data_IF_606619288701
#
_entry.id   IF_606619288701
#
_cell.length_a   1.000
_cell.length_b   1.000
_cell.length_c   1.000
_cell.angle_alpha   90.00
_cell.angle_beta   90.00
_cell.angle_gamma   90.00
#
_symmetry.space_group_name_H-M   'P 1'
#
loop_
_entity.id
_entity.type
_entity.pdbx_description
1 polymer ?
#
# COMPACT_ATOMS: atom_id res chain seq x y z
N UNK A 1 59.57 15.64 -73.61
CA UNK A 1 60.59 15.90 -73.09
C UNK A 1 60.83 17.75 -73.95
N UNK A 2 60.05 18.09 -74.18
CA UNK A 2 60.19 19.45 -73.43
C UNK A 2 59.96 20.08 -72.04
N UNK A 3 58.93 19.75 -71.31
CA UNK A 3 58.53 20.08 -70.20
C UNK A 3 59.22 19.90 -68.85
N UNK A 4 60.68 19.13 -68.96
CA UNK A 4 61.50 18.31 -67.70
C UNK A 4 62.60 19.65 -67.35
N UNK A 5 63.08 19.85 -68.46
CA UNK A 5 64.18 21.18 -68.37
C UNK A 5 63.30 22.49 -67.91
N UNK A 6 62.08 22.66 -67.66
CA UNK A 6 61.25 24.33 -66.80
C UNK A 6 61.23 23.70 -65.66
N UNK A 7 61.47 22.29 -65.04
CA UNK A 7 61.16 22.82 -63.58
C UNK A 7 62.69 22.71 -62.80
N UNK A 8 63.37 22.00 -63.29
CA UNK A 8 64.91 23.04 -63.01
C UNK A 8 65.01 24.70 -63.56
N UNK A 9 65.00 24.37 -64.59
CA UNK A 9 64.59 26.63 -64.57
C UNK A 9 64.03 26.46 -63.46
N UNK A 10 62.50 26.12 -63.50
CA UNK A 10 61.73 27.06 -62.10
C UNK A 10 62.25 26.98 -60.67
N UNK A 11 62.63 26.05 -60.21
CA UNK A 11 63.51 26.06 -59.06
C UNK A 11 64.75 26.73 -59.32
N UNK A 12 65.63 27.05 -60.09
CA UNK A 12 66.60 27.81 -60.23
C UNK A 12 66.05 28.99 -60.36
N UNK A 13 64.85 29.35 -60.93
CA UNK A 13 64.01 30.95 -61.05
C UNK A 13 63.75 31.41 -59.72
N UNK A 14 63.26 30.30 -59.00
CA UNK A 14 62.43 30.59 -57.58
C UNK A 14 63.21 30.62 -56.64
N UNK A 15 64.71 29.72 -56.85
CA UNK A 15 65.79 29.96 -55.87
C UNK A 15 66.41 31.59 -56.22
N UNK A 16 66.21 32.04 -57.54
CA UNK A 16 66.86 33.52 -58.07
C UNK A 16 66.21 34.68 -57.82
N UNK A 17 64.46 34.35 -57.44
CA UNK A 17 63.57 35.32 -57.37
C UNK A 17 63.72 35.42 -55.92
N UNK A 18 64.00 34.04 -55.35
CA UNK A 18 64.42 34.00 -53.63
C UNK A 18 65.71 34.67 -53.40
N UNK A 19 66.39 34.53 -54.04
CA UNK A 19 67.95 35.49 -53.86
C UNK A 19 67.99 36.72 -54.47
N UNK A 20 66.68 37.43 -55.45
CA UNK A 20 66.73 38.75 -55.52
C UNK A 20 65.78 39.01 -54.60
N UNK A 21 65.41 39.01 -53.88
CA UNK A 21 64.52 39.58 -52.31
C UNK A 21 65.04 39.61 -51.53
N UNK A 22 66.37 38.34 -51.10
CA UNK A 22 66.95 38.53 -49.95
C UNK A 22 68.11 39.22 -50.19
N UNK A 23 68.31 39.51 -51.63
CA UNK A 23 69.61 40.19 -51.73
C UNK A 23 69.26 42.02 -51.64
N UNK A 24 68.06 42.24 -51.23
CA UNK A 24 67.74 44.09 -51.31
C UNK A 24 68.49 44.10 -50.35
N UNK A 25 68.60 43.71 -48.70
CA UNK A 25 68.96 44.09 -47.52
C UNK A 25 70.33 43.92 -47.03
N UNK A 26 70.89 43.14 -47.44
CA UNK A 26 71.97 42.20 -46.69
C UNK A 26 73.25 43.38 -47.24
N UNK A 27 74.59 43.66 -46.13
CA UNK A 27 75.81 44.22 -46.67
C UNK A 27 76.47 42.53 -47.16
N UNK A 28 77.59 43.12 -47.77
CA UNK A 28 78.24 42.55 -49.00
C UNK A 28 79.01 41.35 -48.23
N UNK A 29 79.48 41.10 -46.97
CA UNK A 29 79.91 40.12 -46.63
C UNK A 29 79.41 39.24 -46.32
N UNK A 30 77.67 39.29 -45.89
CA UNK A 30 77.11 38.08 -44.82
C UNK A 30 76.61 37.76 -46.56
N UNK A 31 76.48 38.12 -47.41
CA UNK A 31 76.26 37.28 -48.75
C UNK A 31 76.89 36.53 -49.17
N UNK A 32 78.48 36.63 -49.00
CA UNK A 32 79.09 35.42 -48.88
C UNK A 32 78.67 34.40 -48.31
N UNK A 33 78.71 34.50 -47.14
CA UNK A 33 78.46 33.70 -46.17
C UNK A 33 77.11 32.43 -46.09
N UNK A 34 76.09 33.46 -46.72
CA UNK A 34 74.71 32.48 -46.68
C UNK A 34 75.27 32.23 -48.26
N UNK A 35 76.02 32.58 -49.16
CA UNK A 35 76.46 31.84 -50.52
C UNK A 35 76.86 30.62 -50.63
N UNK A 36 77.98 30.57 -49.27
CA UNK A 36 78.90 29.36 -48.96
C UNK A 36 77.87 28.61 -48.06
N UNK A 37 77.07 28.31 -47.56
CA UNK A 37 76.27 27.78 -46.54
C UNK A 37 75.33 27.31 -47.51
N UNK A 38 74.53 27.76 -48.40
CA UNK A 38 73.83 27.48 -49.42
C UNK A 38 74.50 26.73 -50.18
N UNK A 39 75.33 26.98 -50.94
CA UNK A 39 76.26 25.83 -51.64
C UNK A 39 76.42 24.73 -50.83
N UNK A 40 77.23 24.92 -49.94
CA UNK A 40 77.25 24.04 -48.54
C UNK A 40 76.34 22.86 -48.54
N UNK A 41 74.96 23.30 -48.27
CA UNK A 41 74.03 22.37 -47.74
C UNK A 41 73.78 21.87 -49.00
N UNK A 42 73.81 22.85 -50.20
CA UNK A 42 73.38 22.14 -51.74
C UNK A 42 74.48 20.92 -51.81
N UNK A 43 75.52 21.03 -52.10
CA UNK A 43 76.74 19.79 -51.88
C UNK A 43 76.41 19.36 -51.30
N UNK A 44 76.45 19.37 -49.70
CA UNK A 44 75.76 18.21 -48.78
C UNK A 44 74.42 17.80 -48.94
N UNK A 45 73.46 18.15 -49.69
CA UNK A 45 72.50 16.96 -49.93
C UNK A 45 72.73 16.17 -51.64
N UNK A 46 73.27 17.20 -52.16
CA UNK A 46 74.23 16.42 -53.13
C UNK A 46 75.07 15.17 -52.90
N UNK A 47 75.93 15.29 -52.01
CA UNK A 47 76.75 14.10 -51.48
C UNK A 47 76.31 12.91 -50.70
N UNK A 48 75.10 13.36 -49.80
CA UNK A 48 74.34 12.67 -49.17
C UNK A 48 73.40 11.62 -49.87
N UNK A 49 73.03 12.57 -51.05
CA UNK A 49 72.40 11.50 -52.33
C UNK A 49 72.69 10.60 -52.64
N UNK A 50 74.43 11.30 -53.16
CA UNK A 50 75.57 9.90 -53.47
C UNK A 50 75.77 9.06 -52.63
N UNK A 51 76.14 9.28 -51.22
CA UNK A 51 76.40 8.23 -50.05
C UNK A 51 75.20 7.58 -49.78
N UNK A 52 73.89 7.45 -50.00
CA UNK A 52 72.65 6.95 -49.38
C UNK A 52 72.25 5.90 -50.10
N UNK A 53 73.24 5.91 -51.84
CA UNK A 53 72.72 4.89 -52.43
C UNK A 53 73.83 3.97 -52.48
N UNK A 54 73.29 2.99 -51.41
CA UNK A 54 73.83 1.59 -51.16
C UNK A 54 74.08 0.69 -52.51
N UNK A 55 74.78 1.29 -53.99
CA UNK A 55 74.92 0.44 -54.78
C UNK A 55 76.47 0.40 -54.89
N UNK A 56 77.35 0.22 -54.22
CA UNK A 56 78.71 0.02 -54.58
C UNK A 56 79.51 -1.03 -55.58
N UNK A 57 79.12 -1.21 -56.60
CA UNK A 57 79.01 -2.58 -57.47
C UNK A 57 78.91 -1.69 -59.11
N UNK A 58 78.21 -0.41 -59.05
CA UNK A 58 77.73 0.09 -60.66
C UNK A 58 78.20 1.42 -61.02
N UNK A 59 78.53 1.73 -59.85
CA UNK A 59 78.85 3.67 -59.71
C UNK A 59 80.55 3.57 -59.66
N UNK A 60 81.36 2.57 -59.67
CA UNK A 60 82.59 2.11 -60.08
C UNK A 60 82.36 2.29 -62.08
N UNK A 61 81.49 1.71 -62.24
CA UNK A 61 81.25 1.13 -63.54
C UNK A 61 81.08 2.77 -64.31
N UNK A 62 80.56 3.43 -63.99
CA UNK A 62 79.56 4.77 -64.27
C UNK A 62 80.66 5.95 -64.28
N UNK A 63 81.15 6.03 -63.49
CA UNK A 63 82.56 6.55 -62.58
C UNK A 63 84.09 6.54 -63.89
N UNK A 64 84.08 5.27 -64.40
CA UNK A 64 84.91 4.54 -65.19
C UNK A 64 84.51 5.04 -67.03
N UNK A 65 83.55 5.51 -66.96
CA UNK A 65 82.60 5.74 -68.19
C UNK A 65 82.66 7.38 -68.56
N UNK A 66 82.29 7.84 -67.30
CA UNK A 66 82.56 9.37 -66.88
C UNK A 66 83.83 10.29 -67.64
N UNK A 67 85.16 9.58 -67.14
CA UNK A 67 86.64 9.70 -67.19
C UNK A 67 86.54 9.45 -69.13
N UNK A 68 85.63 8.60 -69.29
CA UNK A 68 85.84 8.25 -70.90
C UNK A 68 84.64 9.26 -72.06
N UNK A 69 84.23 10.01 -71.82
CA UNK A 69 83.37 10.95 -72.67
C UNK A 69 82.33 10.14 -73.48
N UNK A 70 82.24 9.04 -72.45
CA UNK A 70 80.54 8.02 -73.56
C UNK A 70 79.20 7.75 -72.98
N UNK A 71 78.82 8.69 -72.97
CA UNK A 71 77.10 8.67 -72.62
C UNK A 71 76.38 8.86 -73.48
N UNK A 72 75.62 8.18 -73.77
CA UNK A 72 74.45 8.20 -74.62
C UNK A 72 73.31 8.83 -74.31
N UNK A 73 72.69 9.86 -75.33
CA UNK A 73 71.47 10.79 -74.77
C UNK A 73 70.49 9.69 -73.97
N UNK A 74 70.18 8.40 -74.63
CA UNK A 74 69.13 7.52 -73.87
C UNK A 74 69.62 7.01 -72.33
N UNK A 75 71.10 6.91 -72.20
CA UNK A 75 71.74 7.06 -70.50
C UNK A 75 71.32 7.99 -69.82
N UNK A 76 71.50 9.05 -70.15
CA UNK A 76 71.18 10.80 -69.33
C UNK A 76 69.72 10.99 -69.15
N UNK A 77 68.82 10.52 -70.93
CA UNK A 77 67.28 10.13 -70.28
C UNK A 77 66.67 9.44 -68.98
N UNK A 78 67.33 8.11 -69.03
CA UNK A 78 66.85 7.24 -68.31
C UNK A 78 67.64 7.16 -66.94
N UNK A 79 68.54 8.14 -66.48
CA UNK A 79 68.97 8.58 -65.21
C UNK A 79 68.03 10.01 -64.70
N UNK A 80 67.96 10.75 -65.81
CA UNK A 80 67.11 11.74 -65.17
C UNK A 80 65.39 11.50 -64.93
N UNK A 81 64.87 10.24 -65.50
CA UNK A 81 63.93 9.54 -65.56
C UNK A 81 63.65 9.00 -64.05
N UNK A 82 65.04 8.16 -63.92
CA UNK A 82 64.75 8.06 -62.28
C UNK A 82 64.54 8.81 -61.12
N UNK A 83 65.75 10.06 -61.39
CA UNK A 83 64.80 11.23 -60.59
C UNK A 83 64.40 11.72 -60.16
N UNK A 84 63.17 11.87 -61.65
CA UNK A 84 61.88 12.30 -61.30
C UNK A 84 60.61 11.46 -60.80
N UNK A 85 60.80 10.27 -60.93
CA UNK A 85 60.20 9.09 -60.19
C UNK A 85 60.66 9.38 -58.85
N UNK A 86 62.18 8.92 -58.49
CA UNK A 86 62.32 9.20 -56.95
C UNK A 86 61.74 10.12 -56.23
N UNK A 87 61.76 11.67 -56.85
CA UNK A 87 61.53 13.18 -56.11
C UNK A 87 59.66 12.95 -56.56
N UNK A 88 59.20 12.67 -57.28
CA UNK A 88 57.45 12.07 -56.93
C UNK A 88 57.11 11.20 -56.15
N UNK A 89 57.98 9.69 -55.97
CA UNK A 89 57.65 8.96 -54.39
C UNK A 89 58.41 9.42 -53.09
N UNK A 90 59.21 10.81 -53.13
CA UNK A 90 59.67 11.28 -52.09
C UNK A 90 58.34 12.64 -51.72
N UNK A 91 57.87 13.10 -52.75
CA UNK A 91 56.58 14.05 -52.66
C UNK A 91 55.18 13.33 -51.86
N UNK A 92 55.32 11.62 -52.70
CA UNK A 92 54.15 11.38 -52.10
C UNK A 92 54.18 10.76 -50.81
N UNK A 93 55.21 10.44 -50.12
CA UNK A 93 55.59 10.03 -49.21
C UNK A 93 55.60 11.24 -47.59
N UNK A 94 55.66 12.67 -48.57
CA UNK A 94 55.96 14.06 -47.74
C UNK A 94 54.18 14.28 -47.54
N UNK A 95 53.80 13.90 -48.67
CA UNK A 95 52.03 14.42 -48.62
C UNK A 95 51.63 13.59 -47.27
N UNK A 96 51.99 11.90 -47.66
CA UNK A 96 51.43 10.79 -46.33
C UNK A 96 52.13 10.96 -45.08
N UNK A 97 52.49 11.40 -44.74
CA UNK A 97 53.39 11.87 -43.53
C UNK A 97 52.39 13.51 -43.12
N UNK A 98 52.30 14.39 -44.08
CA UNK A 98 51.77 15.61 -43.65
C UNK A 98 50.03 15.21 -43.47
N UNK A 99 49.72 14.51 -44.41
CA UNK A 99 48.42 13.96 -43.74
C UNK A 99 48.01 12.65 -42.81
N UNK A 100 49.03 12.17 -42.47
CA UNK A 100 49.15 10.91 -41.37
C UNK A 100 48.93 11.89 -39.91
N UNK A 101 49.82 13.23 -40.05
CA UNK A 101 50.52 14.33 -39.35
C UNK A 101 48.85 14.60 -38.84
N UNK A 102 47.86 15.19 -39.94
CA UNK A 102 47.10 15.67 -40.02
C UNK A 102 45.91 15.11 -39.29
N UNK A 103 45.82 13.68 -39.96
CA UNK A 103 44.89 12.39 -39.34
C UNK A 103 45.31 12.47 -37.28
N UNK A 104 46.37 12.38 -37.38
CA UNK A 104 46.85 12.04 -35.96
C UNK A 104 45.62 13.09 -34.93
N UNK A 105 46.36 14.44 -35.10
CA UNK A 105 45.40 15.64 -34.77
C UNK A 105 44.34 15.66 -34.60
N UNK A 106 43.33 15.28 -35.60
CA UNK A 106 42.29 15.42 -35.49
C UNK A 106 41.87 13.74 -34.45
N UNK A 107 42.29 13.25 -34.34
CA UNK A 107 41.98 11.79 -33.53
C UNK A 107 42.64 12.37 -32.31
N UNK A 108 43.59 13.04 -31.59
CA UNK A 108 43.79 13.54 -30.53
C UNK A 108 42.77 14.21 -29.90
N UNK A 109 42.38 15.11 -30.93
CA UNK A 109 41.23 16.39 -30.90
C UNK A 109 39.78 15.15 -30.46
N UNK A 110 39.15 14.03 -31.03
CA UNK A 110 38.10 13.78 -30.94
C UNK A 110 38.47 12.86 -29.55
N UNK A 111 39.33 12.57 -29.18
CA UNK A 111 39.90 11.85 -28.12
C UNK A 111 39.60 12.61 -26.99
N UNK A 112 39.95 13.47 -27.00
CA UNK A 112 40.53 14.84 -26.08
C UNK A 112 39.28 15.21 -25.66
N UNK A 113 37.96 15.17 -26.66
CA UNK A 113 36.65 15.77 -25.78
C UNK A 113 35.89 14.64 -25.32
N UNK A 114 35.85 13.24 -26.48
CA UNK A 114 35.47 11.83 -25.36
C UNK A 114 35.64 11.38 -24.33
N UNK A 115 37.26 11.64 -24.15
CA UNK A 115 37.32 11.67 -22.69
C UNK A 115 37.02 12.71 -21.55
N UNK A 116 36.30 13.90 -22.19
CA UNK A 116 36.05 15.05 -21.27
C UNK A 116 34.20 14.73 -21.04
N UNK A 117 33.57 13.94 -22.05
CA UNK A 117 32.08 13.41 -21.85
C UNK A 117 32.45 12.31 -20.99
N UNK A 118 33.45 11.20 -21.08
CA UNK A 118 33.62 10.16 -20.03
C UNK A 118 33.59 11.07 -18.65
N UNK A 119 34.42 11.73 -18.33
CA UNK A 119 34.90 12.26 -17.30
C UNK A 119 32.90 12.82 -16.77
N UNK A 120 32.75 13.68 -17.45
CA UNK A 120 31.34 14.51 -16.91
C UNK A 120 30.24 12.79 -16.66
N UNK A 121 30.09 12.18 -17.43
CA UNK A 121 29.26 11.42 -17.31
C UNK A 121 29.47 10.41 -16.18
N UNK A 122 30.72 9.66 -15.77
CA UNK A 122 31.21 9.27 -14.63
C UNK A 122 30.66 10.01 -13.66
N UNK A 123 31.22 11.19 -13.40
CA UNK A 123 30.82 11.92 -12.36
C UNK A 123 29.08 11.77 -11.75
N UNK A 124 28.38 12.36 -12.98
CA UNK A 124 26.96 12.42 -12.92
C UNK A 124 26.66 10.87 -12.36
N UNK A 125 27.39 10.07 -12.56
CA UNK A 125 26.50 8.68 -12.55
C UNK A 125 27.02 8.36 -10.77
N UNK A 126 28.51 8.62 -10.79
CA UNK A 126 28.96 8.47 -9.34
C UNK A 126 27.71 9.39 -8.43
N UNK A 127 26.93 10.56 -8.23
CA UNK A 127 26.50 11.55 -7.93
C UNK A 127 24.76 10.61 -7.96
N UNK A 128 24.38 10.33 -9.43
CA UNK A 128 23.19 9.35 -9.26
C UNK A 128 23.07 8.26 -8.34
N UNK A 129 24.07 7.36 -7.80
CA UNK A 129 24.47 5.99 -7.63
C UNK A 129 24.75 6.39 -5.90
N UNK A 130 24.90 7.56 -5.60
CA UNK A 130 24.84 7.95 -4.14
C UNK A 130 23.46 8.81 -3.32
N UNK A 131 23.08 8.93 -4.30
CA UNK A 131 21.24 9.63 -4.11
C UNK A 131 20.43 8.13 -4.36
N UNK A 132 20.67 7.09 -5.53
CA UNK A 132 19.96 5.73 -5.32
C UNK A 132 20.49 5.14 -4.03
N UNK A 133 21.48 4.75 -3.65
CA UNK A 133 22.03 5.00 -1.85
C UNK A 133 20.66 5.08 -0.74
N UNK A 134 21.45 6.67 -1.06
CA UNK A 134 20.34 7.28 0.29
C UNK A 134 18.71 7.17 0.13
N UNK A 135 18.24 6.97 -0.91
CA UNK A 135 16.92 6.34 -1.46
C UNK A 135 16.47 4.87 -0.80
N UNK A 136 17.59 4.21 -0.88
CA UNK A 136 17.32 2.92 -0.44
C UNK A 136 17.53 3.02 0.68
N UNK A 137 18.22 3.52 1.13
CA UNK A 137 18.03 3.57 3.16
C UNK A 137 16.89 3.87 3.81
N UNK A 138 16.62 4.83 2.82
CA UNK A 138 14.80 5.87 3.43
C UNK A 138 13.71 4.56 3.22
N UNK A 139 13.86 3.98 1.92
CA UNK A 139 12.67 3.05 1.77
C UNK A 139 13.06 1.62 2.64
N UNK A 140 13.89 1.80 3.16
CA UNK A 140 14.84 0.25 4.16
C UNK A 140 14.04 0.68 5.31
N UNK A 141 14.29 1.90 5.91
CA UNK A 141 13.68 2.49 7.30
C UNK A 141 11.98 2.74 7.02
N UNK A 142 11.41 2.90 5.95
CA UNK A 142 9.98 2.30 6.04
C UNK A 142 9.72 1.45 5.98
N UNK A 143 9.97 0.43 4.92
CA UNK A 143 9.66 -1.29 5.52
C UNK A 143 10.21 -1.52 6.63
N UNK A 144 11.08 -1.38 7.54
CA UNK A 144 11.32 -1.78 8.80
C UNK A 144 10.13 -1.34 10.02
N UNK A 145 9.69 0.00 9.56
CA UNK A 145 8.27 0.32 10.19
C UNK A 145 7.09 -0.86 9.54
N UNK A 146 6.76 -0.56 8.43
CA UNK A 146 5.84 -1.67 8.16
C UNK A 146 5.92 -2.72 8.54
N UNK A 147 7.27 -3.45 8.49
CA UNK A 147 7.37 -5.15 9.16
C UNK A 147 7.00 -4.72 10.69
N UNK A 148 7.05 -3.79 11.89
CA UNK A 148 6.56 -3.73 13.10
C UNK A 148 5.14 -3.43 12.85
N UNK A 149 4.31 -2.95 11.64
CA UNK A 149 3.09 -2.37 11.70
C UNK A 149 2.03 -3.59 11.36
N UNK A 150 2.73 -4.58 10.40
CA UNK A 150 2.30 -5.96 9.80
C UNK A 150 2.00 -7.13 11.40
N UNK A 151 3.48 -6.90 12.21
CA UNK A 151 2.87 -7.77 13.44
C UNK A 151 2.08 -7.22 14.30
N UNK A 152 1.86 -5.84 14.53
CA UNK A 152 0.69 -5.30 15.58
C UNK A 152 -0.64 -5.68 14.90
N UNK A 153 -0.55 -5.78 13.37
CA UNK A 153 -2.33 -5.95 12.91
C UNK A 153 -2.34 -7.35 12.83
N UNK A 154 -1.65 -8.49 12.56
CA UNK A 154 -1.83 -9.23 13.04
C UNK A 154 -1.82 -9.75 14.57
N UNK A 155 -1.72 -9.50 15.14
CA UNK A 155 -2.21 -9.16 17.04
C UNK A 155 -3.69 -8.62 17.03
N UNK A 156 -3.48 -7.98 16.27
CA UNK A 156 -5.24 -7.19 16.46
C UNK A 156 -6.04 -7.94 16.14
N UNK A 157 -5.71 -8.53 14.55
CA UNK A 157 -6.24 -9.76 13.88
C UNK A 157 -6.98 -10.90 14.93
N UNK A 158 -5.87 -11.02 15.41
CA UNK A 158 -6.06 -12.40 17.03
C UNK A 158 -6.96 -12.34 17.71
N UNK A 159 -7.03 -11.34 18.26
CA UNK A 159 -7.16 -10.50 18.96
C UNK A 159 -9.37 -9.99 18.96
N UNK A 160 -9.56 -9.47 18.03
CA UNK A 160 -10.58 -9.26 17.47
C UNK A 160 -11.16 -10.54 16.94
N UNK A 161 -10.64 -11.96 16.47
CA UNK A 161 -11.57 -12.95 16.62
C UNK A 161 -11.59 -14.01 17.46
N UNK A 162 -11.08 -14.00 19.00
CA UNK A 162 -11.06 -13.79 20.13
C UNK A 162 -12.31 -13.31 20.74
N UNK A 163 -12.38 -11.91 20.87
CA UNK A 163 -13.82 -10.89 20.71
C UNK A 163 -14.91 -11.73 20.06
N UNK A 164 -14.82 -11.92 19.13
CA UNK A 164 -16.07 -12.02 18.42
C UNK A 164 -16.85 -13.72 18.89
N UNK A 165 -15.62 -14.73 19.40
CA UNK A 165 -16.06 -15.77 19.92
C UNK A 165 -16.54 -15.60 21.21
N UNK A 166 -16.12 -14.78 22.23
CA UNK A 166 -16.83 -14.20 23.06
C UNK A 166 -18.15 -13.59 23.10
N UNK A 167 -18.45 -13.00 22.12
CA UNK A 167 -19.62 -11.93 21.77
C UNK A 167 -20.68 -13.41 21.53
N UNK A 168 -20.11 -14.35 20.65
CA UNK A 168 -21.07 -15.25 19.72
C UNK A 168 -21.22 -16.10 21.59
N UNK A 169 -20.58 -16.64 22.13
CA UNK A 169 -20.80 -16.95 23.47
C UNK A 169 -21.91 -16.68 24.28
N UNK A 170 -21.65 -15.59 24.29
CA UNK A 170 -22.34 -14.82 24.86
C UNK A 170 -23.82 -14.37 24.66
N UNK A 171 -23.74 -14.19 22.95
CA UNK A 171 -25.32 -14.45 22.26
C UNK A 171 -25.58 -15.64 22.24
N UNK A 172 -25.97 -16.85 22.14
CA UNK A 172 -26.14 -18.39 22.57
C UNK A 172 -26.51 -18.28 24.17
N UNK A 173 -25.85 -18.17 25.10
CA UNK A 173 -25.95 -17.97 26.29
C UNK A 173 -27.65 -16.94 26.74
N UNK A 174 -27.68 -15.96 26.24
CA UNK A 174 -28.91 -14.88 26.34
C UNK A 174 -29.92 -15.50 25.35
N UNK A 175 -29.71 -16.22 24.74
CA UNK A 175 -30.81 -16.99 23.42
C UNK A 175 -31.73 -18.12 24.50
N UNK A 176 -30.40 -18.93 25.53
CA UNK A 176 -31.20 -19.91 26.34
C UNK A 176 -31.67 -18.95 27.96
N UNK A 177 -31.13 -18.08 28.44
CA UNK A 177 -31.90 -17.43 28.98
C UNK A 177 -33.78 -16.79 29.09
N UNK A 178 -33.40 -15.88 26.97
CA UNK A 178 -34.89 -15.61 26.38
C UNK A 178 -35.71 -16.97 26.47
N UNK A 179 -35.27 -17.84 26.24
CA UNK A 179 -36.53 -19.58 25.61
C UNK A 179 -36.64 -19.51 27.60
N UNK A 180 -35.55 -20.09 28.10
CA UNK A 180 -36.40 -19.87 29.94
C UNK A 180 -37.25 -18.74 30.41
N UNK A 181 -36.77 -17.59 29.85
CA UNK A 181 -38.07 -16.54 30.55
C UNK A 181 -39.18 -16.89 29.64
N UNK A 182 -39.32 -17.14 28.53
CA UNK A 182 -40.63 -17.30 27.72
C UNK A 182 -41.13 -18.44 27.95
N UNK A 183 -40.51 -19.80 28.46
CA UNK A 183 -40.87 -21.02 29.61
C UNK A 183 -41.80 -20.21 30.16
N UNK A 184 -41.30 -19.71 31.57
CA UNK A 184 -41.60 -18.91 32.77
C UNK A 184 -43.09 -18.03 32.69
N UNK A 185 -43.07 -17.30 31.56
CA UNK A 185 -43.92 -16.66 31.35
C UNK A 185 -45.32 -17.71 30.18
N UNK A 186 -44.81 -18.27 29.86
CA UNK A 186 -46.54 -19.53 29.16
C UNK A 186 -46.56 -20.46 31.01
N UNK A 187 -45.61 -20.50 31.72
CA UNK A 187 -46.02 -21.22 32.91
C UNK A 187 -46.92 -20.16 34.08
N UNK A 188 -46.72 -18.71 33.60
CA UNK A 188 -47.72 -17.90 34.91
C UNK A 188 -48.65 -17.66 34.07
N UNK A 189 -49.00 -17.62 32.58
CA UNK A 189 -50.45 -17.55 31.53
C UNK A 189 -50.69 -18.55 31.79
N UNK A 190 -50.60 -19.90 32.47
CA UNK A 190 -51.25 -20.90 32.82
C UNK A 190 -52.23 -20.64 34.16
N UNK A 191 -51.01 -20.46 35.26
CA UNK A 191 -50.95 -20.05 36.62
C UNK A 191 -52.38 -18.82 36.77
N UNK A 192 -52.10 -18.20 35.73
CA UNK A 192 -53.23 -16.99 36.20
C UNK A 192 -54.85 -17.01 35.43
N UNK A 193 -54.72 -18.25 34.33
CA UNK A 193 -55.94 -18.85 33.80
C UNK A 193 -56.64 -20.35 34.95
N UNK A 194 -55.47 -20.42 35.72
CA UNK A 194 -56.63 -21.10 36.95
C UNK A 194 -56.69 -20.45 37.90
N UNK A 195 -55.96 -19.07 38.16
CA UNK A 195 -56.62 -18.06 39.30
C UNK A 195 -57.61 -17.85 39.01
N UNK A 196 -58.04 -17.21 37.63
CA UNK A 196 -59.29 -16.41 36.58
C UNK A 196 -60.06 -17.90 37.43
N UNK A 197 -60.27 -19.25 36.67
CA UNK A 197 -61.28 -20.05 36.89
C UNK A 197 -61.57 -20.45 38.31
N UNK A 198 -60.81 -20.41 38.99
CA UNK A 198 -61.32 -20.29 40.65
C UNK A 198 -62.11 -19.27 41.17
N UNK A 199 -61.15 -18.06 40.80
CA UNK A 199 -62.19 -16.77 41.32
C UNK A 199 -63.55 -17.28 40.69
N UNK A 200 -63.87 -16.96 39.71
CA UNK A 200 -65.29 -17.08 38.83
C UNK A 200 -65.89 -18.27 39.46
N UNK A 201 -65.62 -19.42 40.10
CA UNK A 201 -66.31 -20.39 40.52
C UNK A 201 -66.55 -19.91 42.19
N UNK A 202 -65.61 -19.09 42.59
CA UNK A 202 -66.02 -18.40 44.01
C UNK A 202 -66.95 -17.42 44.08
N UNK A 203 -66.95 -16.60 42.77
CA UNK A 203 -68.13 -15.45 42.42
C UNK A 203 -69.31 -16.37 42.19
N UNK A 204 -69.84 -17.20 41.58
CA UNK A 204 -70.97 -17.95 41.17
C UNK A 204 -71.35 -18.68 42.42
N UNK A 205 -70.67 -19.10 43.51
CA UNK A 205 -71.05 -19.89 44.82
C UNK A 205 -71.65 -18.79 45.53
N UNK A 206 -70.82 -17.85 45.89
CA UNK A 206 -71.14 -16.34 46.44
C UNK A 206 -72.68 -15.76 46.23
N UNK A 207 -73.25 -15.63 44.81
CA UNK A 207 -74.12 -15.28 44.15
C UNK A 207 -75.23 -16.36 44.91
N UNK A 208 -75.11 -17.69 44.50
CA UNK A 208 -76.14 -18.71 45.17
C UNK A 208 -76.51 -18.44 46.51
N UNK A 209 -75.26 -18.57 47.57
CA UNK A 209 -75.80 -18.10 48.58
C UNK A 209 -76.60 -17.07 48.50
N UNK A 210 -76.58 -15.70 48.50
CA UNK A 210 -77.21 -14.69 48.23
C UNK A 210 -78.72 -14.83 47.91
N UNK A 211 -78.78 -15.75 47.39
CA UNK A 211 -80.13 -16.22 46.71
C UNK A 211 -80.94 -17.06 47.83
N UNK A 212 -80.00 -18.01 48.42
CA UNK A 212 -80.42 -18.71 49.90
C UNK A 212 -80.69 -17.79 51.12
N UNK A 213 -80.32 -16.90 50.89
CA UNK A 213 -80.19 -15.87 52.16
C UNK A 213 -81.14 -14.58 52.15
N UNK A 214 -81.19 -14.45 50.84
CA UNK A 214 -83.23 -14.02 50.80
C UNK A 214 -84.40 -14.76 51.00
N UNK A 215 -83.90 -16.00 50.82
CA UNK A 215 -84.99 -16.98 51.33
C UNK A 215 -85.21 -17.11 52.34
N UNK A 216 -83.53 -17.03 53.51
CA UNK A 216 -84.47 -17.22 54.93
C UNK A 216 -84.68 -16.09 55.39
N UNK A 217 -83.97 -14.73 54.92
CA UNK A 217 -84.72 -13.52 55.22
C UNK A 217 -85.80 -13.57 55.25
N UNK A 218 -86.81 -13.54 53.58
CA UNK A 218 -88.64 -13.91 53.61
C UNK A 218 -89.21 -15.01 54.82
N UNK A 219 -88.63 -16.19 55.45
CA UNK A 219 -89.01 -17.31 55.87
C UNK A 219 -89.03 -16.06 57.49
N UNK A 220 -87.97 -15.89 57.59
CA UNK A 220 -87.68 -14.76 59.05
C UNK A 220 -89.22 -13.73 59.53
N UNK A 221 -89.07 -12.89 57.91
CA UNK A 221 -90.41 -11.96 58.01
C UNK A 221 -91.61 -12.81 58.15
N UNK A 222 -91.72 -14.06 57.30
CA UNK A 222 -93.18 -14.56 57.84
C UNK A 222 -93.17 -14.91 58.55
N UNK A 223 -92.43 -15.38 59.41
CA UNK A 223 -92.48 -15.96 60.86
C UNK A 223 -92.82 -14.84 62.00
N UNK A 224 -91.72 -14.12 61.45
CA UNK A 224 -92.04 -12.22 62.54
C UNK A 224 -93.63 -12.23 62.51
N UNK A 225 -94.44 -12.11 61.01
CA UNK A 225 -95.50 -11.73 61.00
C UNK A 225 -96.61 -12.80 61.61
N UNK A 226 -96.13 -14.29 61.42
CA UNK A 226 -97.03 -15.19 62.29
C UNK A 226 -97.04 -14.92 63.46
N UNK A 227 -95.91 -14.85 64.46
CA UNK A 227 -95.84 -14.63 65.61
C UNK A 227 -96.72 -13.59 66.58
N UNK A 228 -96.74 -12.43 65.68
CA UNK A 228 -97.36 -11.32 66.17
C UNK A 228 -98.52 -11.75 65.72
N UNK A 229 -98.99 -12.10 64.90
CA UNK A 229 -100.72 -13.13 64.75
C UNK A 229 -101.11 -13.47 65.85
N UNK A 230 -100.22 -14.24 66.59
CA UNK A 230 -100.45 -15.15 66.89
C UNK A 230 -100.40 -14.44 68.89
N UNK A 231 -99.23 -13.64 69.24
CA UNK A 231 -99.41 -12.39 70.20
C UNK A 231 -100.46 -12.07 70.57
N UNK A 232 -100.82 -11.22 69.28
CA UNK A 232 -102.30 -10.59 69.40
C UNK A 232 -103.30 -11.45 69.66
N UNK A 233 -103.82 -13.02 69.17
CA UNK A 233 -105.16 -13.65 69.53
C UNK A 233 -104.37 -14.36 70.93
N UNK A 234 -103.57 -14.56 71.59
CA UNK A 234 -103.34 -14.70 72.65
C UNK A 234 -103.58 -13.57 73.76
N UNK A 235 -103.16 -12.65 73.44
CA UNK A 235 -103.57 -11.13 74.30
C UNK A 235 -105.04 -11.35 74.18
N UNK A 236 -105.90 -11.43 72.94
CA UNK A 236 -107.35 -11.60 73.13
C UNK A 236 -107.65 -13.10 73.50
N UNK A 237 -107.53 -13.91 73.66
CA UNK A 237 -107.70 -15.01 75.05
C UNK A 237 -108.01 -14.88 76.14
N UNK A 238 -106.93 -13.26 76.61
CA UNK A 238 -106.79 -12.86 78.44
C UNK A 238 -105.93 -13.86 79.25
N UNK A 239 -106.32 -14.56 80.02
CA UNK A 239 -105.88 -15.35 81.09
C UNK A 239 -105.41 -16.51 80.58
N UNK A 240 -106.26 -17.47 80.03
CA UNK A 240 -106.13 -18.44 78.93
C UNK A 240 -105.07 -18.15 78.10
N UNK A 241 -105.10 -17.55 77.54
CA UNK A 241 -104.25 -16.82 76.36
C UNK A 241 -102.41 -16.64 76.70
N UNK A 242 -102.12 -16.78 77.84
CA UNK A 242 -100.36 -16.44 78.31
C UNK A 242 -99.46 -16.83 78.22
N UNK A 243 -99.66 -18.34 78.46
CA UNK A 243 -98.45 -19.07 78.31
C UNK A 243 -98.08 -18.87 76.71
N UNK A 244 -99.26 -18.65 75.81
CA UNK A 244 -99.23 -18.74 74.38
C UNK A 244 -98.34 -17.47 74.00
N UNK A 245 -98.99 -16.43 74.70
CA UNK A 245 -98.18 -15.11 74.37
C UNK A 245 -96.38 -15.41 74.69
N UNK A 246 -95.83 -15.74 76.04
CA UNK A 246 -94.79 -15.49 76.08
C UNK A 246 -94.26 -16.71 75.03
N UNK A 247 -94.58 -17.51 74.26
CA UNK A 247 -94.09 -18.37 73.18
C UNK A 247 -94.08 -17.58 71.75
N UNK A 248 -95.19 -16.70 71.63
CA UNK A 248 -95.23 -16.11 70.51
C UNK A 248 -93.46 -14.68 70.32
N UNK A 249 -93.88 -13.76 71.61
CA UNK A 249 -92.95 -13.42 71.90
C UNK A 249 -91.58 -13.78 71.82
N UNK A 250 -90.98 -14.78 72.00
CA UNK A 250 -90.00 -15.89 72.31
C UNK A 250 -89.39 -15.99 70.31
N UNK A 251 -90.65 -16.71 69.45
CA UNK A 251 -90.93 -16.97 68.24
C UNK A 251 -90.36 -15.57 67.98
N UNK A 252 -91.05 -14.63 67.84
CA UNK A 252 -91.18 -13.23 67.44
C UNK A 252 -89.26 -12.95 67.68
N UNK A 253 -89.22 -12.69 68.84
CA UNK A 253 -87.46 -12.08 69.19
C UNK A 253 -86.11 -13.26 68.42
N UNK A 254 -86.68 -14.74 67.80
CA UNK A 254 -86.03 -15.40 67.28
C UNK A 254 -86.00 -15.08 65.50
N UNK A 255 -87.08 -14.69 65.50
CA UNK A 255 -87.66 -14.63 63.99
C UNK A 255 -86.64 -13.07 63.48
N UNK A 256 -86.51 -12.43 64.23
CA UNK A 256 -85.88 -10.41 64.57
C UNK A 256 -84.09 -10.96 64.41
N UNK A 257 -83.90 -11.85 65.58
CA UNK A 257 -82.25 -12.10 65.70
C UNK A 257 -81.93 -12.90 64.05
N UNK A 258 -82.82 -13.62 63.61
CA UNK A 258 -82.75 -14.83 62.69
C UNK A 258 -82.27 -13.50 61.15
N UNK A 259 -83.27 -12.61 61.47
CA UNK A 259 -83.05 -11.03 59.78
C UNK A 259 -81.76 -10.47 60.00
N UNK A 260 -81.63 -10.11 61.60
CA UNK A 260 -80.73 -9.61 61.27
C UNK A 260 -79.07 -10.14 61.19
N UNK A 261 -78.63 -11.51 61.53
CA UNK A 261 -77.86 -12.33 61.33
C UNK A 261 -78.35 -12.63 59.67
N UNK A 262 -79.08 -12.85 59.13
CA UNK A 262 -78.99 -12.84 57.61
C UNK A 262 -78.86 -11.80 57.01
N UNK A 263 -79.09 -10.50 57.37
CA UNK A 263 -78.34 -9.31 57.27
C UNK A 263 -76.95 -9.11 57.75
N UNK A 264 -76.07 -9.37 57.99
CA UNK A 264 -74.84 -9.43 58.68
C UNK A 264 -74.00 -10.44 57.83
N UNK A 265 -74.69 -11.47 57.26
CA UNK A 265 -74.23 -12.45 56.38
C UNK A 265 -74.37 -11.66 55.07
N UNK A 266 -75.12 -11.17 54.60
CA UNK A 266 -75.56 -10.91 53.18
C UNK A 266 -74.47 -9.72 53.26
N UNK A 267 -74.37 -8.78 54.12
CA UNK A 267 -72.96 -7.78 54.35
C UNK A 267 -71.39 -8.54 53.82
N UNK A 268 -71.24 -9.22 54.56
CA UNK A 268 -70.37 -10.21 54.39
C UNK A 268 -70.01 -10.68 52.97
N UNK A 269 -71.01 -11.45 52.48
CA UNK A 269 -70.73 -11.95 51.20
C UNK A 269 -71.20 -10.98 49.65
N UNK A 270 -71.37 -9.99 49.98
CA UNK A 270 -71.14 -8.45 48.89
C UNK A 270 -69.95 -8.42 48.89
N UNK A 271 -69.16 -8.13 50.23
CA UNK A 271 -68.14 -7.82 50.39
C UNK A 271 -66.71 -9.15 49.54
N UNK A 272 -67.15 -10.52 49.66
CA UNK A 272 -66.39 -11.58 49.05
C UNK A 272 -67.35 -10.92 47.44
N UNK A 273 -68.07 -10.98 47.20
CA UNK A 273 -68.33 -10.30 45.39
C UNK A 273 -67.57 -9.29 45.02
N UNK A 274 -67.33 -8.32 45.80
CA UNK A 274 -66.83 -6.87 45.31
C UNK A 274 -64.92 -7.47 45.35
N UNK A 275 -64.93 -8.56 46.41
CA UNK A 275 -63.36 -8.74 46.45
C UNK A 275 -62.89 -9.62 44.77
N UNK A 276 -64.35 -10.66 44.54
CA UNK A 276 -63.98 -12.17 43.73
C UNK A 276 -63.89 -10.51 42.15
N UNK A 277 -64.73 -9.46 42.32
CA UNK A 277 -64.39 -8.84 41.54
C UNK A 277 -63.06 -8.38 40.68
N UNK A 278 -62.72 -7.58 42.13
CA UNK A 278 -61.26 -6.54 42.05
C UNK A 278 -60.38 -8.06 41.86
N UNK A 279 -60.14 -9.24 42.00
CA UNK A 279 -59.48 -10.28 41.78
C UNK A 279 -59.33 -10.20 40.15
N UNK A 280 -61.09 -10.49 39.77
CA UNK A 280 -60.57 -10.91 38.08
C UNK A 280 -59.96 -9.38 37.31
N UNK A 281 -60.41 -8.29 37.67
CA UNK A 281 -59.47 -6.74 37.10
C UNK A 281 -58.27 -7.44 37.08
N UNK A 282 -57.40 -8.49 38.23
CA UNK A 282 -56.29 -7.70 38.69
C UNK A 282 -55.22 -9.06 37.59
N UNK A 283 -56.28 -10.03 37.81
CA UNK A 283 -56.18 -11.64 36.84
C UNK A 283 -56.05 -11.09 35.03
N UNK A 284 -57.02 -10.09 34.81
CA UNK A 284 -57.12 -10.07 33.50
C UNK A 284 -55.71 -8.95 33.16
N UNK A 285 -55.63 -8.16 33.47
CA UNK A 285 -53.95 -7.40 33.89
C UNK A 285 -52.85 -8.32 33.50
N UNK A 286 -52.84 -8.43 34.55
CA UNK A 286 -51.74 -9.52 34.85
C UNK A 286 -51.14 -10.62 33.29
N UNK A 287 -52.87 -11.04 32.57
CA UNK A 287 -52.56 -11.43 31.44
C UNK A 287 -52.60 -10.95 30.22
N UNK A 288 -52.72 -9.62 30.10
CA UNK A 288 -52.42 -8.87 29.13
C UNK A 288 -51.00 -8.68 29.24
N UNK A 289 -50.49 -8.44 30.60
CA UNK A 289 -48.91 -8.05 30.44
C UNK A 289 -48.38 -9.25 30.11
N UNK A 290 -48.83 -10.52 30.57
CA UNK A 290 -48.39 -11.65 29.98
C UNK A 290 -47.78 -11.84 28.54
N UNK A 291 -49.15 -11.69 28.11
CA UNK A 291 -49.11 -11.54 26.33
C UNK A 291 -48.49 -10.51 25.55
N UNK A 292 -48.23 -9.30 26.34
CA UNK A 292 -47.16 -8.18 25.75
C UNK A 292 -45.68 -9.01 26.55
N UNK A 293 -45.41 -9.25 27.24
CA UNK A 293 -44.28 -10.07 27.60
C UNK A 293 -43.85 -11.25 26.09
N UNK A 294 -44.22 -11.79 26.26
CA UNK A 294 -44.47 -12.94 24.94
C UNK A 294 -44.14 -12.16 23.64
N UNK A 295 -44.97 -11.39 23.06
CA UNK A 295 -44.40 -10.39 21.99
C UNK A 295 -43.19 -9.91 21.82
N UNK A 296 -42.65 -9.44 23.10
CA UNK A 296 -41.68 -8.84 23.17
C UNK A 296 -40.28 -9.60 23.01
N UNK A 297 -40.45 -10.86 23.74
CA UNK A 297 -39.63 -11.81 23.53
C UNK A 297 -39.45 -12.64 22.27
N UNK A 298 -40.54 -12.53 21.51
CA UNK A 298 -40.40 -12.95 20.20
C UNK A 298 -39.67 -12.01 19.33
N UNK A 299 -39.90 -10.67 19.21
CA UNK A 299 -38.93 -9.82 19.15
C UNK A 299 -37.60 -9.95 19.23
N UNK A 300 -37.28 -10.24 20.40
CA UNK A 300 -36.10 -10.50 20.87
C UNK A 300 -34.97 -11.19 20.36
N UNK A 301 -35.98 -12.68 20.40
CA UNK A 301 -35.46 -13.84 19.11
C UNK A 301 -35.13 -12.91 18.05
N UNK A 302 -36.10 -12.94 16.88
CA UNK A 302 -35.59 -11.91 16.04
C UNK A 302 -34.54 -11.10 15.82
N UNK A 303 -34.07 -10.22 16.65
CA UNK A 303 -33.03 -9.23 17.14
C UNK A 303 -31.76 -10.45 17.00
N UNK A 304 -31.81 -11.22 17.54
CA UNK A 304 -30.80 -12.35 18.35
C UNK A 304 -30.53 -12.75 16.84
N UNK A 305 -31.83 -13.20 15.58
CA UNK A 305 -30.55 -13.84 14.96
C UNK A 305 -30.07 -12.68 13.94
N UNK A 306 -30.89 -11.90 13.95
CA UNK A 306 -29.92 -10.64 13.26
C UNK A 306 -28.52 -9.98 13.87
N UNK A 307 -28.02 -10.32 15.26
CA UNK A 307 -27.01 -10.30 15.82
C UNK A 307 -26.10 -11.60 15.28
N UNK A 308 -26.70 -12.65 14.95
CA UNK A 308 -25.62 -14.24 15.30
C UNK A 308 -25.49 -13.53 13.39
N UNK A 309 -25.88 -13.50 12.35
CA UNK A 309 -25.22 -12.93 11.06
C UNK A 309 -24.79 -11.72 10.99
N UNK A 310 -24.65 -10.54 12.19
CA UNK A 310 -23.64 -9.67 12.02
C UNK A 310 -22.21 -10.90 12.66
N UNK A 311 -22.67 -11.54 13.67
CA UNK A 311 -21.24 -12.02 14.12
C UNK A 311 -20.52 -12.45 12.85
N UNK A 312 -21.40 -13.86 11.94
CA UNK A 312 -20.65 -14.20 11.03
C UNK A 312 -20.14 -13.04 10.07
N UNK A 313 -20.73 -12.18 9.48
CA UNK A 313 -20.18 -11.57 8.59
C UNK A 313 -18.78 -10.65 9.14
N UNK A 314 -18.70 -10.54 10.72
CA UNK A 314 -17.36 -9.86 11.48
C UNK A 314 -16.19 -10.83 11.31
N UNK A 315 -16.88 -12.14 11.59
CA UNK A 315 -15.88 -13.28 11.10
C UNK A 315 -15.60 -13.47 9.76
N UNK A 316 -16.00 -13.12 9.10
CA UNK A 316 -15.55 -12.78 7.44
C UNK A 316 -14.67 -11.81 7.24
N UNK A 317 -15.06 -10.35 7.90
CA UNK A 317 -14.19 -9.34 7.48
C UNK A 317 -12.99 -9.50 8.01
N UNK A 318 -12.83 -9.82 9.53
CA UNK A 318 -11.39 -9.93 10.09
C UNK A 318 -10.81 -10.88 9.79
N UNK A 319 -11.16 -12.35 8.47
CA UNK A 319 -10.88 -13.23 8.18
C UNK A 319 -10.22 -12.32 7.12
N UNK A 320 -10.80 -11.72 6.00
CA UNK A 320 -10.32 -10.88 4.84
C UNK A 320 -9.28 -10.05 5.21
N UNK A 321 -9.12 -9.30 6.88
CA UNK A 321 -8.34 -8.78 7.22
C UNK A 321 -6.82 -9.49 7.19
N UNK A 322 -7.01 -10.33 7.46
CA UNK A 322 -5.78 -11.30 7.78
C UNK A 322 -5.61 -11.78 6.43
N UNK A 323 -5.87 -11.81 5.72
CA UNK A 323 -5.65 -12.40 4.49
C UNK A 323 -4.80 -11.23 3.66
N UNK A 324 -5.61 -10.18 3.58
CA UNK A 324 -4.65 -8.27 3.11
C UNK A 324 -3.24 -8.72 4.21
N UNK A 325 -3.31 -8.51 5.71
CA UNK A 325 -2.02 -8.31 6.30
C UNK A 325 -1.03 -9.96 5.35
N UNK A 326 -1.29 -10.58 5.16
CA UNK A 326 -0.61 -11.95 4.50
C UNK A 326 0.03 -11.19 3.05
N UNK A 327 -0.71 -10.92 2.30
CA UNK A 327 -0.41 -10.34 1.07
C UNK A 327 0.38 -9.06 1.15
N UNK A 328 0.10 -8.50 2.41
CA UNK A 328 0.97 -7.26 2.61
C UNK A 328 2.35 -7.33 2.75
N UNK A 329 2.24 -8.78 3.32
CA UNK A 329 3.68 -9.20 4.47
C UNK A 329 4.83 -9.61 3.62
N UNK A 330 4.15 -10.16 2.48
CA UNK A 330 4.47 -10.60 1.10
C UNK A 330 5.46 -9.73 0.18
N UNK A 331 4.63 -8.99 -0.14
CA UNK A 331 4.99 -7.61 -0.92
C UNK A 331 6.22 -6.84 -0.03
N UNK A 332 5.97 -6.48 0.87
CA UNK A 332 7.23 -5.91 1.86
C UNK A 332 8.20 -6.69 1.90
N UNK A 333 8.24 -8.31 1.85
CA UNK A 333 9.73 -9.38 1.36
C UNK A 333 10.26 -9.27 0.15
N UNK A 334 9.13 -9.09 -0.89
CA UNK A 334 9.79 -8.74 -2.47
C UNK A 334 10.15 -7.31 -2.72
N UNK A 335 9.27 -6.11 -1.87
CA UNK A 335 10.63 -5.01 -1.79
C UNK A 335 11.91 -4.86 -0.94
N UNK A 336 12.11 -5.52 0.17
CA UNK A 336 13.32 -5.51 0.47
C UNK A 336 14.75 -6.29 0.12
N UNK A 337 14.06 -7.39 -1.26
CA UNK A 337 14.86 -8.06 -2.16
C UNK A 337 15.11 -6.71 -3.30
N UNK A 338 14.17 -6.05 -3.53
CA UNK A 338 14.57 -5.48 -4.48
C UNK A 338 15.48 -3.78 -4.07
N UNK A 339 15.38 -3.56 -2.48
CA UNK A 339 16.08 -2.56 -1.99
C UNK A 339 17.37 -2.99 -2.17
N UNK A 340 17.40 -4.35 -1.50
CA UNK A 340 19.07 -4.90 -1.63
C UNK A 340 19.60 -4.94 -3.29
N UNK A 341 18.72 -5.20 -3.98
CA UNK A 341 19.64 -5.36 -5.19
C UNK A 341 19.54 -4.05 -5.75
N UNK A 342 19.01 -2.48 -5.56
CA UNK A 342 19.35 -1.66 -5.90
C UNK A 342 20.61 -0.62 -4.79
N UNK A 343 20.88 -1.50 -4.11
CA UNK A 343 22.12 -0.62 -3.12
C UNK A 343 23.09 -1.47 -3.85
N UNK A 344 22.93 -3.15 -4.43
CA UNK A 344 24.43 -3.48 -5.22
C UNK A 344 24.61 -3.33 -6.40
N UNK A 345 23.67 -2.67 -7.41
CA UNK A 345 23.63 -2.00 -8.29
C UNK A 345 24.49 -0.77 -8.23
N UNK A 346 23.35 0.06 -7.03
CA UNK A 346 24.58 1.34 -6.98
C UNK A 346 26.21 1.16 -6.51
N UNK A 347 25.77 0.29 -6.04
CA UNK A 347 27.62 -0.33 -5.50
C UNK A 347 28.84 -0.69 -6.34
N UNK A 348 28.30 -1.48 -7.65
CA UNK A 348 29.04 -1.49 -8.96
C UNK A 348 28.66 -0.33 -9.75
N UNK A 349 27.96 0.52 -9.65
CA UNK A 349 27.96 1.82 -10.62
C UNK A 349 28.96 2.86 -10.30
N UNK A 350 29.18 2.67 -8.47
CA UNK A 350 29.98 3.52 -7.85
C UNK A 350 31.23 3.24 -8.61
N UNK A 351 31.60 1.82 -8.71
CA UNK A 351 32.74 0.79 -8.75
C UNK A 351 33.48 1.27 -10.01
N UNK A 352 32.11 1.17 -11.18
CA UNK A 352 32.49 1.04 -12.67
C UNK A 352 33.09 2.28 -13.06
N UNK A 353 31.91 3.55 -12.61
CA UNK A 353 32.25 5.19 -12.84
C UNK A 353 33.86 5.33 -12.16
N UNK A 354 34.14 4.99 -11.24
CA UNK A 354 35.38 4.99 -10.80
C UNK A 354 36.31 4.58 -11.41
N UNK A 355 36.32 3.32 -12.09
CA UNK A 355 37.24 2.31 -12.84
C UNK A 355 37.21 3.34 -14.57
N UNK A 356 36.21 4.37 -14.83
CA UNK A 356 36.22 4.59 -15.87
C UNK A 356 36.98 6.21 -16.26
N UNK A 357 36.65 6.67 -14.88
CA UNK A 357 37.54 7.57 -14.67
C UNK A 357 39.05 7.76 -14.70
N UNK A 358 39.24 6.41 -13.72
CA UNK A 358 40.82 6.34 -13.84
C UNK A 358 41.46 5.92 -15.30
N UNK A 359 40.49 5.36 -16.17
CA UNK A 359 41.14 4.83 -17.99
C UNK A 359 40.90 6.23 -18.50
N UNK A 360 39.16 6.70 -18.38
CA UNK A 360 40.17 8.15 -18.77
C UNK A 360 40.96 9.11 -18.14
N UNK A 361 41.43 9.60 -17.49
CA UNK A 361 42.44 10.05 -16.48
C UNK A 361 43.70 9.19 -17.76
N UNK A 362 44.02 8.09 -17.70
CA UNK A 362 45.33 7.33 -18.75
C UNK A 362 45.23 7.25 -20.15
N UNK A 363 43.71 7.89 -20.54
CA UNK A 363 43.48 8.05 -21.93
C UNK A 363 44.08 9.35 -22.05
N UNK A 364 43.65 10.37 -21.42
CA UNK A 364 44.01 11.57 -21.40
C UNK A 364 45.40 12.48 -21.34
N UNK A 365 46.55 11.36 -20.57
CA UNK A 365 47.61 11.69 -20.63
C UNK A 365 48.28 10.43 -21.58
N UNK A 366 47.90 9.93 -22.28
CA UNK A 366 48.42 9.49 -23.72
C UNK A 366 48.19 10.18 -24.85
N UNK A 367 46.98 10.83 -24.81
CA UNK A 367 46.24 12.07 -26.00
C UNK A 367 47.31 13.03 -25.91
N UNK A 368 47.67 13.37 -24.46
CA UNK A 368 49.13 14.77 -24.24
C UNK A 368 49.92 14.45 -24.98
N UNK A 369 50.59 13.23 -24.35
CA UNK A 369 51.98 12.77 -24.92
C UNK A 369 51.92 12.61 -26.74
N UNK A 370 50.97 12.42 -27.18
CA UNK A 370 50.71 12.02 -28.59
C UNK A 370 50.78 13.61 -29.17
N UNK A 371 50.24 14.57 -28.78
CA UNK A 371 50.43 16.05 -28.77
C UNK A 371 51.85 16.45 -28.28
N UNK A 372 52.29 16.13 -27.32
CA UNK A 372 53.49 17.32 -26.99
C UNK A 372 54.86 16.29 -27.99
N UNK A 373 54.87 15.06 -28.00
CA UNK A 373 55.78 14.56 -29.08
C UNK A 373 56.23 15.12 -30.64
N UNK A 374 55.20 16.30 -31.31
CA UNK A 374 55.23 16.77 -32.17
C UNK A 374 56.02 17.80 -31.82
N UNK A 375 56.34 18.46 -30.63
CA UNK A 375 57.24 19.74 -30.65
C UNK A 375 58.73 19.19 -30.65
#
# INVERSE_FOLDING_TARGET
MYKRGMWVVSAVVVVQLIWLSLAAEAPSLWRQALMAVVLGAVAMVVWLWFAGQGGGANTAQVLAKLQRNQLTSRELAAALGCAEAEAAQWLAAWQSLQNGSSAVKAIAEEAGSGIGEIIQRSQKADQSARHQQQDAEQVRHALEAMHVSLGREGEAVQQALERVKDIARDTQSNEEISREVARLIGQLVTMVQEAATSVGKLAEQTEQIEVVLDVINGIAAQTNLLALNAAIEAARAGETGRGFAVVADEVRALASKTQQSTGDIQQHIRGLQDGAQQAVEIIEEASRQADSSIKSLRRSDELQLTIHQGIDDLRAVIGSIAGMADEQAQTSRTMDQSVATLCQTAVHTVEHTAQALVTAQHLRELAKRLDTGRQ
#
